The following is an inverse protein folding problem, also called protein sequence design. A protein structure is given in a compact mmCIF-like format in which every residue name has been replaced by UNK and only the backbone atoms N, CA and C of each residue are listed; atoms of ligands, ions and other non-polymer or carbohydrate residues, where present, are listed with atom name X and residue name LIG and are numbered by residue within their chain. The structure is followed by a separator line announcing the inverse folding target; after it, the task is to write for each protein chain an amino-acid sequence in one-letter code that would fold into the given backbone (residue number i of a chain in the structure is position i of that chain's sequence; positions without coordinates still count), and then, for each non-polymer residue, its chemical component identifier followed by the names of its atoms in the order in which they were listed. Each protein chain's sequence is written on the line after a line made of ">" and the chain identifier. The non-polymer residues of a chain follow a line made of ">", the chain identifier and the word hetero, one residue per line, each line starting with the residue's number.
data_IF_117709485810
#
_entry.id   IF_117709485810
#
_cell.length_a   1.000
_cell.length_b   1.000
_cell.length_c   1.000
_cell.angle_alpha   90.00
_cell.angle_beta   90.00
_cell.angle_gamma   90.00
#
_symmetry.space_group_name_H-M   'P 1'
#
loop_
_entity.id
_entity.type
_entity.pdbx_description
1 polymer ?
#
# COMPACT_ATOMS: atom_id res chain seq x y z
N UNK A 1 7.62 -37.99 -28.58
CA UNK A 1 8.10 -37.62 -27.14
C UNK A 1 7.07 -36.46 -26.59
N UNK A 2 6.79 -36.67 -25.83
CA UNK A 2 6.05 -35.91 -24.23
C UNK A 2 6.72 -34.71 -23.90
N UNK A 3 6.80 -33.29 -23.87
CA UNK A 3 7.14 -32.38 -23.87
C UNK A 3 7.49 -32.42 -22.62
N UNK A 4 9.06 -31.79 -22.19
CA UNK A 4 9.67 -31.85 -20.74
C UNK A 4 8.94 -30.61 -20.08
N UNK A 5 8.16 -31.39 -18.48
CA UNK A 5 7.80 -30.22 -17.86
C UNK A 5 8.33 -29.08 -18.18
N UNK A 6 7.66 -27.80 -18.00
CA UNK A 6 8.06 -26.30 -18.00
C UNK A 6 8.56 -26.12 -16.85
N UNK A 7 10.04 -25.77 -16.47
CA UNK A 7 10.82 -25.08 -14.81
C UNK A 7 10.01 -24.84 -14.12
N UNK A 8 9.55 -25.11 -12.58
CA UNK A 8 9.41 -24.91 -11.90
C UNK A 8 9.47 -23.10 -11.80
N UNK A 9 8.15 -22.85 -11.31
CA UNK A 9 8.59 -21.41 -11.17
C UNK A 9 9.45 -21.22 -9.77
N UNK A 10 10.53 -20.43 -9.63
CA UNK A 10 11.02 -20.41 -8.66
C UNK A 10 10.25 -19.74 -7.30
N UNK A 11 10.29 -20.49 -6.08
CA UNK A 11 9.40 -19.02 -4.81
C UNK A 11 9.88 -17.59 -4.86
N UNK A 12 8.95 -16.88 -4.57
CA UNK A 12 8.79 -15.60 -4.35
C UNK A 12 10.06 -14.88 -3.80
N UNK A 13 10.68 -14.10 -4.98
CA UNK A 13 12.28 -13.60 -4.28
C UNK A 13 12.12 -12.57 -2.74
N UNK A 14 10.72 -12.15 -2.87
CA UNK A 14 10.60 -11.58 -1.80
C UNK A 14 9.40 -11.81 -0.93
N UNK A 15 9.07 -11.48 0.32
CA UNK A 15 7.84 -11.97 0.95
C UNK A 15 7.85 -10.33 1.92
N UNK A 16 6.28 -10.64 3.14
CA UNK A 16 6.06 -9.46 3.61
C UNK A 16 7.00 -9.78 5.13
N UNK A 17 7.43 -10.61 5.63
CA UNK A 17 8.74 -11.58 6.55
C UNK A 17 9.66 -9.91 6.62
N UNK A 18 10.43 -9.71 5.75
CA UNK A 18 11.04 -8.78 5.13
C UNK A 18 10.59 -7.32 5.60
N UNK A 19 9.53 -7.05 5.48
CA UNK A 19 8.87 -5.98 5.65
C UNK A 19 8.35 -6.18 7.53
N UNK A 20 8.33 -7.09 7.69
CA UNK A 20 8.51 -7.70 9.60
C UNK A 20 10.33 -7.39 10.06
N UNK A 21 11.05 -7.71 9.71
CA UNK A 21 12.33 -7.54 10.18
C UNK A 21 12.40 -6.17 9.64
N UNK A 22 12.10 -5.24 8.69
CA UNK A 22 12.74 -3.90 8.60
C UNK A 22 12.19 -3.03 9.66
N UNK A 23 10.65 -3.27 9.96
CA UNK A 23 10.18 -2.54 11.79
C UNK A 23 11.17 -3.18 12.32
N UNK A 24 11.57 -4.28 12.61
CA UNK A 24 12.56 -4.73 14.03
C UNK A 24 13.64 -4.12 13.84
N UNK A 25 14.58 -4.07 12.59
CA UNK A 25 15.73 -3.22 12.65
C UNK A 25 15.52 -1.77 12.78
N UNK A 26 14.46 -1.15 12.01
CA UNK A 26 14.44 0.31 12.94
C UNK A 26 14.06 0.70 14.01
N UNK A 27 13.08 -0.43 15.01
CA UNK A 27 13.25 -0.16 16.13
C UNK A 27 14.16 -0.31 16.93
N UNK A 28 15.23 -1.35 16.56
CA UNK A 28 16.45 -1.34 17.47
C UNK A 28 17.46 -0.39 17.16
N UNK A 29 17.68 -0.18 15.45
CA UNK A 29 18.50 1.30 15.38
C UNK A 29 17.76 2.40 16.21
N UNK A 30 16.51 2.51 16.47
CA UNK A 30 16.38 3.72 17.47
C UNK A 30 16.48 3.83 18.47
N UNK A 31 16.92 2.49 19.39
CA UNK A 31 17.58 2.46 20.54
C UNK A 31 18.94 2.23 20.86
N UNK A 32 19.96 1.75 19.72
CA UNK A 32 21.18 1.51 19.57
C UNK A 32 21.81 2.66 19.65
N UNK A 33 22.74 2.81 20.31
CA UNK A 33 24.05 3.89 21.00
C UNK A 33 24.53 3.85 19.11
N UNK A 34 24.86 5.27 18.87
CA UNK A 34 25.91 5.42 17.41
C UNK A 34 25.46 5.17 16.27
N UNK A 35 23.82 4.79 16.82
CA UNK A 35 23.06 4.81 15.32
C UNK A 35 22.76 5.94 15.16
N UNK A 36 22.56 6.58 13.42
CA UNK A 36 22.32 7.71 12.83
C UNK A 36 20.81 8.06 13.10
N UNK A 37 19.77 7.14 13.60
CA UNK A 37 18.38 7.46 13.99
C UNK A 37 18.01 6.65 15.59
N UNK A 38 19.63 6.56 16.29
CA UNK A 38 19.43 6.74 17.68
C UNK A 38 17.95 7.99 18.41
N UNK A 39 17.12 7.38 18.96
CA UNK A 39 16.19 8.77 19.29
C UNK A 39 15.17 9.91 18.85
N UNK A 40 15.33 9.15 17.17
CA UNK A 40 14.95 9.72 15.77
C UNK A 40 13.60 9.41 15.54
N UNK A 41 13.30 8.36 15.90
CA UNK A 41 12.38 7.80 15.07
C UNK A 41 10.99 7.76 15.77
N UNK A 42 9.78 8.09 15.41
CA UNK A 42 7.80 7.91 16.80
C UNK A 42 8.17 6.02 15.98
N UNK A 43 8.62 5.33 16.43
CA UNK A 43 8.19 4.26 16.59
C UNK A 43 6.67 3.87 16.89
N UNK A 44 5.75 4.40 17.64
CA UNK A 44 4.31 4.48 17.06
C UNK A 44 3.54 4.44 15.82
N UNK A 45 4.12 5.43 15.08
CA UNK A 45 3.83 5.93 13.60
C UNK A 45 4.39 4.91 12.91
N UNK A 46 3.86 3.55 12.99
CA UNK A 46 4.37 3.12 11.33
C UNK A 46 3.71 3.11 10.50
N UNK A 47 4.01 2.98 9.19
CA UNK A 47 3.55 2.38 8.05
C UNK A 47 4.42 1.29 7.23
N UNK A 48 3.45 0.56 6.65
CA UNK A 48 4.32 -0.33 5.30
C UNK A 48 3.36 0.43 3.86
N UNK A 49 4.17 0.23 3.15
CA UNK A 49 3.48 0.10 1.52
C UNK A 49 4.30 -0.59 0.54
N UNK A 50 3.99 -0.89 -0.43
CA UNK A 50 4.38 -1.51 -1.38
C UNK A 50 4.04 -1.12 -3.13
N UNK A 51 4.60 -1.95 -4.17
CA UNK A 51 4.06 -1.93 -5.34
C UNK A 51 4.33 -3.47 -6.06
N UNK A 52 3.04 -3.21 -6.82
CA UNK A 52 2.67 -4.69 -7.61
C UNK A 52 2.73 -5.93 -6.63
N UNK A 53 3.39 -6.86 -6.49
CA UNK A 53 4.00 -8.02 -5.04
C UNK A 53 4.10 -7.44 -4.01
N UNK A 54 5.12 -6.10 -4.20
CA UNK A 54 5.14 -5.53 -2.93
C UNK A 54 3.86 -4.76 -2.00
N UNK A 55 2.75 -4.53 -2.95
CA UNK A 55 1.47 -4.08 -2.03
C UNK A 55 0.55 -4.89 -1.57
N UNK A 56 0.91 -6.21 -1.86
CA UNK A 56 0.33 -7.50 -1.53
C UNK A 56 0.65 -7.82 -0.32
N UNK A 57 2.21 -7.88 -0.44
CA UNK A 57 3.18 -8.01 1.03
C UNK A 57 3.20 -7.01 1.68
N UNK A 58 2.64 -5.71 1.11
CA UNK A 58 2.46 -4.53 2.47
C UNK A 58 0.71 -4.59 3.31
N UNK A 59 0.12 -5.65 2.46
CA UNK A 59 -1.29 -5.53 3.38
C UNK A 59 -1.23 -7.41 3.86
N UNK A 60 -1.02 -7.73 3.45
CA UNK A 60 -0.24 -8.98 4.58
C UNK A 60 0.81 -8.64 5.76
N UNK A 61 1.24 -7.41 5.58
CA UNK A 61 2.47 -7.25 7.17
C UNK A 61 1.37 -6.48 7.73
N UNK A 62 0.53 -5.90 6.93
CA UNK A 62 -0.36 -4.66 8.23
C UNK A 62 -1.31 -5.64 9.21
N UNK A 63 -1.11 -6.87 9.42
CA UNK A 63 -1.99 -7.70 10.24
C UNK A 63 -0.63 -7.29 11.74
N UNK A 64 0.62 -6.99 11.38
CA UNK A 64 1.45 -6.56 12.56
C UNK A 64 0.82 -5.85 13.66
N UNK A 65 0.88 -5.81 14.63
CA UNK A 65 -0.10 -4.85 15.71
C UNK A 65 0.77 -3.81 15.79
N UNK A 66 2.01 -3.24 15.49
CA UNK A 66 2.76 -1.92 14.99
C UNK A 66 2.50 -1.30 13.77
N UNK A 67 2.15 -1.53 12.75
CA UNK A 67 1.53 -1.43 11.56
C UNK A 67 0.27 -0.12 12.04
N UNK A 68 0.42 0.52 11.98
CA UNK A 68 -0.57 1.80 12.19
C UNK A 68 -1.23 2.38 10.88
N UNK A 69 -0.74 1.97 9.46
CA UNK A 69 -1.50 2.40 8.48
C UNK A 69 -0.84 1.55 7.49
N UNK A 70 -1.48 1.20 5.99
CA UNK A 70 -0.91 0.31 4.81
C UNK A 70 -1.30 1.36 3.20
N UNK A 71 -0.33 1.70 2.64
CA UNK A 71 -0.56 2.11 1.40
C UNK A 71 -0.27 1.24 0.69
N UNK A 72 -1.74 0.45 -0.24
CA UNK A 72 -0.94 -0.29 -1.83
C UNK A 72 -0.88 0.35 -3.07
N UNK A 73 -0.06 0.20 -3.46
CA UNK A 73 0.42 0.88 -5.01
C UNK A 73 0.09 0.01 -5.99
N UNK A 74 -0.69 0.59 -7.28
CA UNK A 74 -0.68 -0.77 -8.53
C UNK A 74 -0.56 -1.88 -8.29
N UNK A 75 -1.34 -2.25 -6.95
CA UNK A 75 -1.81 -3.77 -6.32
C UNK A 75 -3.15 -3.90 -5.64
N UNK A 76 -3.36 -4.77 -5.76
CA UNK A 76 -4.52 -5.79 -4.46
C UNK A 76 -3.93 -7.36 -4.60
N UNK A 77 -4.94 -7.74 -3.57
CA UNK A 77 -4.95 -9.11 -3.40
C UNK A 77 -5.32 -9.96 -4.61
N UNK A 78 -4.47 -10.93 -5.17
CA UNK A 78 -5.23 -11.45 -6.46
C UNK A 78 -6.19 -12.90 -5.22
N UNK A 79 -6.98 -13.52 -5.99
CA UNK A 79 -8.13 -14.23 -6.17
C UNK A 79 -7.27 -15.75 -5.67
N UNK A 80 -6.88 -16.11 -7.15
CA UNK A 80 -5.98 -17.29 -7.12
C UNK A 80 -4.46 -17.37 -6.99
N UNK A 81 -4.27 -18.08 -6.49
CA UNK A 81 -3.00 -18.81 -5.83
C UNK A 81 -1.89 -18.59 -6.50
N UNK A 82 -0.85 -17.48 -6.96
CA UNK A 82 0.07 -17.71 -7.61
C UNK A 82 1.89 -18.30 -7.07
N UNK A 83 2.34 -18.82 -8.01
CA UNK A 83 3.59 -19.56 -7.69
C UNK A 83 4.86 -18.48 -7.79
N UNK A 84 4.52 -17.31 -8.12
CA UNK A 84 5.69 -16.31 -8.37
C UNK A 84 5.52 -14.85 -7.68
N UNK A 85 4.18 -15.44 -6.61
CA UNK A 85 4.77 -14.29 -5.75
C UNK A 85 3.75 -14.55 -4.50
N UNK A 86 4.44 -13.82 -3.01
CA UNK A 86 3.29 -14.60 -2.07
C UNK A 86 1.79 -14.01 -1.97
N UNK A 87 1.49 -15.45 -2.18
CA UNK A 87 -0.22 -15.48 -1.95
C UNK A 87 -1.37 -14.96 -0.86
N UNK A 88 -1.86 -14.04 -0.86
CA UNK A 88 -2.66 -13.35 0.28
C UNK A 88 -4.24 -13.67 0.23
N UNK A 89 -4.80 -14.29 1.04
CA UNK A 89 -6.35 -14.84 0.31
C UNK A 89 -7.33 -13.46 1.19
N UNK A 90 -8.26 -13.47 0.20
CA UNK A 90 -9.08 -12.24 0.36
C UNK A 90 -9.79 -11.54 2.14
N UNK A 91 -9.60 -12.77 2.66
CA UNK A 91 -9.92 -13.06 3.80
C UNK A 91 -9.04 -12.04 5.05
N UNK A 92 -7.48 -11.96 4.49
CA UNK A 92 -6.95 -11.29 5.55
C UNK A 92 -7.62 -9.57 5.47
N UNK A 93 -8.73 -8.99 4.46
CA UNK A 93 -9.36 -7.81 4.44
C UNK A 93 -9.85 -7.63 5.92
N UNK A 94 -10.26 -8.32 6.34
CA UNK A 94 -11.04 -8.83 7.57
C UNK A 94 -10.47 -8.43 8.82
N UNK A 95 -8.94 -9.12 8.96
CA UNK A 95 -8.37 -8.84 10.01
C UNK A 95 -7.76 -7.68 10.11
N UNK A 96 -7.52 -6.29 9.07
CA UNK A 96 -6.95 -5.31 9.20
C UNK A 96 -7.65 -4.82 10.65
N UNK A 97 -6.46 -3.94 11.05
CA UNK A 97 -7.14 -3.08 12.35
C UNK A 97 -6.62 -1.87 12.42
N UNK A 98 -6.01 -1.26 10.98
CA UNK A 98 -5.85 0.23 11.25
C UNK A 98 -6.20 -0.16 9.56
N UNK A 99 -5.83 1.75 9.27
CA UNK A 99 -6.15 2.04 8.05
C UNK A 99 -5.42 1.56 6.52
N UNK A 100 -6.12 1.80 5.75
CA UNK A 100 -5.65 1.18 4.48
C UNK A 100 -5.90 2.17 3.21
N UNK A 101 -4.79 2.61 2.20
CA UNK A 101 -5.26 2.80 1.10
C UNK A 101 -4.81 2.26 -0.30
N UNK A 102 -5.59 2.18 -1.40
CA UNK A 102 -4.80 1.80 -2.57
C UNK A 102 -4.89 2.97 -3.36
N UNK A 103 -3.82 2.82 -4.36
CA UNK A 103 -3.90 4.10 -5.21
C UNK A 103 -3.29 2.91 -6.67
N UNK A 104 -3.89 3.40 -7.74
CA UNK A 104 -3.60 2.72 -8.31
C UNK A 104 -3.77 3.55 -9.97
N UNK A 105 -2.97 2.87 -11.06
CA UNK A 105 -3.43 3.03 -12.29
C UNK A 105 -5.25 3.44 -12.44
N UNK A 106 -5.44 3.75 -13.92
CA UNK A 106 -6.48 3.63 -14.64
C UNK A 106 -7.22 1.59 -15.15
N UNK A 107 -7.84 1.60 -15.87
CA UNK A 107 -8.24 0.63 -15.48
C UNK A 107 -7.48 -0.83 -16.27
N UNK A 108 -6.67 0.01 -17.38
CA UNK A 108 -5.46 -1.04 -17.77
C UNK A 108 -4.04 -1.65 -16.91
N UNK A 109 -4.40 -1.10 -16.29
CA UNK A 109 -3.45 -1.19 -14.92
C UNK A 109 -3.73 -2.73 -14.58
N UNK A 110 -3.40 -3.82 -14.48
CA UNK A 110 -4.13 -5.45 -14.12
C UNK A 110 -3.84 -5.53 -12.48
N UNK A 111 -3.39 -4.21 -11.68
CA UNK A 111 -4.10 -4.56 -10.70
C UNK A 111 -5.25 -3.70 -10.14
N UNK A 112 -5.52 -2.96 -10.94
CA UNK A 112 -7.08 -2.13 -11.17
C UNK A 112 -8.19 -2.88 -10.20
N UNK A 113 -8.63 -4.18 -11.09
CA UNK A 113 -9.96 -4.58 -10.13
C UNK A 113 -9.44 -5.40 -9.05
N UNK A 114 -8.30 -5.67 -8.53
CA UNK A 114 -8.42 -6.16 -7.26
C UNK A 114 -7.85 -5.20 -6.50
N UNK A 115 -7.65 -4.04 -6.99
CA UNK A 115 -7.74 -3.08 -5.77
C UNK A 115 -9.27 -2.78 -5.25
N UNK A 116 -10.04 -2.75 -6.78
CA UNK A 116 -11.47 -2.28 -5.98
C UNK A 116 -12.24 -2.92 -5.72
N UNK A 117 -11.54 -4.55 -5.94
CA UNK A 117 -12.57 -5.32 -5.01
C UNK A 117 -11.80 -5.98 -3.80
N UNK A 118 -10.52 -5.52 -3.11
CA UNK A 118 -10.06 -5.39 -2.10
C UNK A 118 -10.88 -4.17 -1.11
N UNK A 119 -10.90 -3.05 -2.26
CA UNK A 119 -11.60 -1.49 -0.91
C UNK A 119 -12.96 -2.30 -1.03
N UNK A 120 -13.89 -2.97 -1.97
CA UNK A 120 -15.46 -3.10 -1.67
C UNK A 120 -15.49 -4.39 -0.47
N UNK A 121 -14.36 -5.44 -0.29
CA UNK A 121 -14.47 -5.97 0.81
C UNK A 121 -14.25 -5.57 2.49
N UNK A 122 -13.21 -4.56 1.99
CA UNK A 122 -13.06 -3.66 3.34
C UNK A 122 -13.55 -3.05 4.03
N UNK A 123 -14.28 -3.39 4.97
CA UNK A 123 -15.46 -2.89 6.10
C UNK A 123 -15.14 -2.49 7.36
N UNK A 124 -13.98 -3.64 8.08
CA UNK A 124 -13.53 -2.78 9.25
C UNK A 124 -12.88 -1.57 9.71
N UNK A 125 -12.02 -1.45 9.01
CA UNK A 125 -11.17 -0.28 8.98
C UNK A 125 -11.24 0.81 8.41
N UNK A 126 -10.83 2.39 8.56
CA UNK A 126 -10.63 3.16 7.59
C UNK A 126 -10.47 3.04 6.29
N UNK A 127 -11.01 3.11 5.39
CA UNK A 127 -10.45 2.52 3.73
C UNK A 127 -10.14 3.96 2.93
N UNK A 128 -9.81 4.10 1.58
CA UNK A 128 -9.59 5.11 0.62
C UNK A 128 -9.13 4.37 -0.47
N UNK A 129 -9.23 4.18 -1.47
CA UNK A 129 -9.23 3.88 -3.17
C UNK A 129 -9.41 5.27 -3.87
N UNK A 130 -8.18 5.22 -4.56
CA UNK A 130 -8.11 6.10 -5.51
C UNK A 130 -7.33 5.46 -6.89
N UNK A 131 -7.46 5.76 -8.04
CA UNK A 131 -6.50 5.84 -8.94
C UNK A 131 -6.79 6.95 -9.95
N UNK A 132 -6.06 6.78 -11.01
CA UNK A 132 -5.68 8.05 -11.96
C UNK A 132 -5.62 7.79 -13.30
N UNK A 133 -6.32 8.50 -14.77
CA UNK A 133 -6.49 8.34 -15.22
C UNK A 133 -5.01 8.44 -16.37
N UNK A 134 -4.74 7.44 -17.93
CA UNK A 134 -3.57 7.49 -17.97
C UNK A 134 -2.27 7.09 -17.31
N UNK A 135 -2.72 6.12 -16.64
CA UNK A 135 -1.04 5.47 -15.69
C UNK A 135 -1.92 3.76 -15.61
N UNK A 136 -0.98 3.02 -16.06
CA UNK A 136 -0.63 1.68 -16.01
C UNK A 136 -0.07 0.96 -14.69
N UNK A 137 0.11 -0.04 -14.72
CA UNK A 137 1.10 -1.07 -13.43
C UNK A 137 2.33 0.04 -13.48
N UNK A 138 2.97 0.49 -13.82
CA UNK A 138 4.14 1.10 -13.75
C UNK A 138 3.94 2.60 -12.84
N UNK A 139 3.16 2.75 -12.86
CA UNK A 139 2.19 4.00 -12.03
C UNK A 139 3.22 5.20 -12.54
N UNK A 140 3.66 6.43 -11.21
CA UNK A 140 4.21 7.57 -12.22
C UNK A 140 5.56 7.44 -11.31
N UNK A 141 6.41 6.25 -11.16
CA UNK A 141 7.36 6.48 -10.09
C UNK A 141 8.92 6.59 -10.81
N UNK A 142 8.50 6.73 -12.49
CA UNK A 142 10.10 7.05 -12.91
C UNK A 142 9.56 8.24 -13.58
N UNK A 143 9.13 9.08 -13.36
CA UNK A 143 9.13 10.18 -13.55
C UNK A 143 9.69 11.42 -12.22
N UNK A 144 9.97 12.54 -12.31
CA UNK A 144 10.48 13.54 -11.51
C UNK A 144 9.87 13.52 -9.79
N UNK A 145 10.18 13.08 -8.80
CA UNK A 145 9.88 13.03 -7.72
C UNK A 145 8.81 11.35 -7.67
N UNK A 146 8.87 10.84 -8.67
CA UNK A 146 7.67 9.67 -8.67
C UNK A 146 6.39 10.93 -9.08
N UNK A 147 6.43 11.35 -9.81
CA UNK A 147 4.90 12.46 -10.24
C UNK A 147 4.10 12.58 -9.40
N UNK A 148 2.97 12.29 -10.25
CA UNK A 148 1.77 12.22 -8.77
C UNK A 148 1.21 12.15 -7.99
N UNK A 149 1.85 10.38 -7.95
CA UNK A 149 1.90 9.25 -7.08
C UNK A 149 2.94 9.66 -5.92
N UNK A 150 3.98 10.29 -6.07
CA UNK A 150 5.09 10.62 -5.09
C UNK A 150 4.32 12.01 -4.31
N UNK A 151 3.22 12.79 -4.76
CA UNK A 151 2.79 14.01 -4.60
C UNK A 151 1.89 13.42 -3.44
N UNK A 152 0.97 12.51 -4.12
CA UNK A 152 -0.10 11.66 -2.79
C UNK A 152 0.40 11.10 -1.54
N UNK A 153 1.25 9.97 -2.37
CA UNK A 153 2.31 9.33 -1.13
C UNK A 153 2.40 10.07 0.10
N UNK A 154 3.09 11.46 -0.21
CA UNK A 154 4.18 12.15 0.61
C UNK A 154 2.94 13.17 1.95
N UNK A 155 1.82 13.62 1.10
CA UNK A 155 0.29 13.95 1.44
C UNK A 155 -0.27 13.05 2.51
N UNK A 156 -0.87 12.05 1.91
CA UNK A 156 -1.50 11.14 2.59
C UNK A 156 -0.41 10.34 3.95
N UNK A 157 1.29 10.50 3.82
CA UNK A 157 1.95 9.82 5.19
C UNK A 157 2.13 11.01 5.71
N UNK A 158 2.56 12.37 6.02
CA UNK A 158 2.10 13.79 6.25
C UNK A 158 0.35 13.42 7.25
N UNK A 159 -0.54 13.46 6.65
CA UNK A 159 -1.54 13.12 7.15
C UNK A 159 -1.90 12.31 8.25
N UNK A 160 -1.53 10.94 8.06
CA UNK A 160 -2.23 9.70 8.54
C UNK A 160 -0.36 9.57 9.64
N UNK A 161 0.18 10.05 9.77
CA UNK A 161 1.58 9.76 10.49
C UNK A 161 2.01 11.27 11.48
N UNK A 162 1.83 11.79 11.01
CA UNK A 162 1.91 13.56 11.60
C UNK A 162 0.92 14.06 11.62
N UNK A 163 -0.30 13.49 11.82
CA UNK A 163 -1.42 14.44 12.19
C UNK A 163 -1.52 15.89 11.06
N UNK A 164 -0.87 16.07 9.77
CA UNK A 164 -1.22 17.42 8.94
C UNK A 164 -2.86 17.83 8.72
N UNK A 165 -3.07 18.41 8.98
CA UNK A 165 -4.57 18.89 8.37
C UNK A 165 -4.64 19.75 7.36
N UNK A 166 -3.08 19.94 6.62
CA UNK A 166 -3.30 20.60 5.48
C UNK A 166 -3.50 19.85 4.40
N UNK A 167 -2.37 18.82 4.52
CA UNK A 167 -2.26 17.56 4.06
C UNK A 167 -3.93 16.82 4.01
N UNK A 168 -4.19 16.71 4.67
CA UNK A 168 -5.74 15.74 4.80
C UNK A 168 -6.56 16.32 3.76
N UNK A 169 -6.47 17.59 3.39
CA UNK A 169 -7.85 18.13 2.31
C UNK A 169 -7.66 17.45 1.63
N UNK A 170 -6.60 16.75 1.08
CA UNK A 170 -6.64 16.25 -0.23
C UNK A 170 -7.13 14.90 -0.14
N UNK A 171 -8.00 14.34 0.62
CA UNK A 171 -8.40 12.64 0.84
C UNK A 171 -9.62 13.21 1.36
N UNK A 172 -9.74 14.05 2.38
CA UNK A 172 -11.04 14.51 3.06
C UNK A 172 -12.09 15.10 3.03
N UNK A 173 -13.21 14.86 3.04
CA UNK A 173 -14.33 15.77 2.60
C UNK A 173 -14.94 15.45 1.39
N UNK A 174 -16.27 16.06 1.31
CA UNK A 174 -17.14 15.46 -0.11
C UNK A 174 -16.16 16.43 -1.38
N UNK A 175 -15.95 17.46 -1.17
CA UNK A 175 -14.97 17.89 -1.89
C UNK A 175 -13.33 18.06 -1.77
N UNK A 176 -12.71 16.83 -1.73
CA UNK A 176 -11.27 16.13 -1.85
C UNK A 176 -11.06 16.90 -2.20
N UNK A 177 -9.54 17.55 -2.02
CA UNK A 177 -8.91 17.68 -3.41
C UNK A 177 -8.20 16.53 -4.34
N UNK A 178 -8.62 15.32 -4.48
CA UNK A 178 -8.64 14.33 -5.14
C UNK A 178 -9.85 13.82 -5.82
N UNK A 179 -11.11 14.48 -4.60
CA UNK A 179 -12.29 14.23 -5.24
C UNK A 179 -12.71 15.39 -6.23
N UNK A 180 -11.98 16.54 -6.46
CA UNK A 180 -12.56 17.56 -7.45
C UNK A 180 -11.40 17.13 -8.68
N UNK A 181 -10.21 16.49 -8.71
CA UNK A 181 -9.59 16.46 -9.98
C UNK A 181 -10.30 15.97 -10.87
N UNK A 182 -9.80 15.75 -12.39
CA UNK A 182 -10.57 15.43 -13.33
C UNK A 182 -9.86 13.91 -13.40
N UNK A 183 -8.56 13.89 -13.17
CA UNK A 183 -7.90 12.95 -13.64
C UNK A 183 -7.78 11.98 -12.29
N UNK A 184 -8.37 11.52 -11.57
CA UNK A 184 -8.12 10.94 -10.24
C UNK A 184 -10.11 10.45 -9.85
N UNK A 185 -9.96 9.38 -9.34
CA UNK A 185 -11.18 9.03 -9.58
C UNK A 185 -10.99 8.25 -7.67
N UNK A 186 -12.39 8.65 -6.53
CA UNK A 186 -12.25 8.43 -5.16
C UNK A 186 -13.31 7.48 -4.58
N UNK A 187 -13.35 6.65 -3.85
CA UNK A 187 -14.07 5.71 -3.43
C UNK A 187 -13.38 5.84 -1.54
N UNK A 188 -14.58 6.32 -0.67
CA UNK A 188 -14.37 6.25 0.49
C UNK A 188 -14.68 5.66 1.45
N UNK A 189 -14.16 4.99 2.40
CA UNK A 189 -15.58 4.38 3.86
C UNK A 189 -14.42 4.92 5.10
N UNK A 190 -15.35 5.07 5.96
CA UNK A 190 -14.95 5.84 6.89
C UNK A 190 -13.65 6.74 7.13
N UNK A 191 -13.60 7.74 6.54
CA UNK A 191 -12.20 8.58 6.58
C UNK A 191 -12.46 9.84 6.86
N UNK A 192 -13.55 9.99 6.56
CA UNK A 192 -14.37 11.47 7.05
C UNK A 192 -14.42 12.19 8.33
#
# INVERSE_FOLDING_TARGET
>A
ATPAPAPARSAPATMSSQLIDAIDWAIKENTRKGSSYFGKLDTTKIAVMGQSCGGVQAIKASLDPRVTMTISWNSGLIPNQSAAMEWVPKDHLNKLHAPIAWFNGDPSDVAHPNAKDDFEKTNGVPAFFAWREQVGHSGTYRELNGGEFGKVAVAYLNWRLKGDKQAAKMFVGEKCGLCTDKNWHVSKKKID
#
